data_IF_314315227559
#
_entry.id   IF_314315227559
#
_cell.length_a   1.000
_cell.length_b   1.000
_cell.length_c   1.000
_cell.angle_alpha   90.00
_cell.angle_beta   90.00
_cell.angle_gamma   90.00
#
_symmetry.space_group_name_H-M   'P 1'
#
loop_
_entity.id
_entity.type
_entity.pdbx_description
1 polymer ?
#
# COMPACT_ATOMS: atom_id res chain seq x y z
N UNK A 1 21.23 -5.63 -28.16
CA UNK A 1 22.50 -6.51 -26.87
C UNK A 1 22.01 -6.33 -25.76
N UNK A 2 21.52 -5.46 -25.38
CA UNK A 2 20.66 -5.16 -24.13
C UNK A 2 20.18 -6.75 -23.29
N UNK A 3 19.24 -7.37 -24.42
CA UNK A 3 18.66 -8.48 -23.85
C UNK A 3 19.47 -9.19 -23.86
N UNK A 4 20.37 -10.26 -24.82
CA UNK A 4 21.12 -10.97 -24.70
C UNK A 4 22.47 -10.75 -23.20
N UNK A 5 22.43 -9.62 -22.92
CA UNK A 5 23.40 -9.87 -21.50
C UNK A 5 22.49 -10.31 -20.18
N UNK A 6 21.58 -9.83 -20.18
CA UNK A 6 20.54 -10.32 -19.36
C UNK A 6 20.00 -11.64 -19.26
N UNK A 7 20.01 -12.47 -20.17
CA UNK A 7 19.44 -14.00 -20.50
C UNK A 7 20.64 -14.59 -19.51
N UNK A 8 22.33 -14.46 -19.26
CA UNK A 8 23.25 -15.15 -18.67
C UNK A 8 22.99 -14.82 -17.46
N UNK A 9 21.92 -14.19 -16.81
CA UNK A 9 21.98 -13.56 -15.02
C UNK A 9 19.92 -14.61 -15.00
N UNK A 10 19.62 -15.47 -15.99
CA UNK A 10 18.22 -16.14 -15.45
C UNK A 10 18.65 -17.39 -15.25
N UNK A 11 17.55 -17.57 -14.27
CA UNK A 11 18.01 -19.10 -13.02
C UNK A 11 17.15 -20.34 -13.61
N UNK A 12 15.64 -19.66 -13.40
CA UNK A 12 14.52 -20.52 -14.48
C UNK A 12 13.79 -20.32 -15.54
N UNK A 13 12.94 -20.96 -16.90
CA UNK A 13 13.15 -20.14 -17.61
C UNK A 13 11.09 -21.00 -17.84
N UNK A 14 10.79 -20.68 -19.06
CA UNK A 14 9.01 -21.57 -18.86
C UNK A 14 9.65 -23.10 -19.14
N UNK A 15 10.95 -23.32 -20.06
CA UNK A 15 11.01 -24.57 -19.95
C UNK A 15 11.57 -25.79 -18.82
N UNK A 16 12.06 -24.98 -17.58
CA UNK A 16 11.95 -25.73 -16.19
C UNK A 16 10.72 -26.19 -15.66
N UNK A 17 9.50 -25.60 -16.53
CA UNK A 17 7.70 -26.16 -15.91
C UNK A 17 8.05 -27.61 -15.64
N UNK A 18 7.60 -28.28 -14.29
CA UNK A 18 7.34 -29.37 -14.12
C UNK A 18 5.77 -30.11 -14.57
N UNK A 19 5.62 -31.04 -15.56
CA UNK A 19 4.30 -31.47 -15.88
C UNK A 19 3.40 -31.04 -14.57
N UNK A 20 2.05 -31.30 -14.85
CA UNK A 20 0.83 -30.74 -13.82
C UNK A 20 0.91 -29.47 -12.92
N UNK A 21 2.29 -28.66 -12.76
CA UNK A 21 2.68 -27.54 -12.11
C UNK A 21 1.54 -26.41 -12.96
N UNK A 22 0.86 -25.38 -11.76
CA UNK A 22 0.32 -24.37 -12.34
C UNK A 22 1.56 -23.02 -13.68
N UNK A 23 0.49 -22.51 -14.63
CA UNK A 23 1.00 -22.07 -15.19
C UNK A 23 1.41 -20.35 -14.74
N UNK A 24 2.51 -20.34 -13.85
CA UNK A 24 2.14 -18.76 -13.44
C UNK A 24 3.91 -17.94 -14.49
N UNK A 25 3.29 -16.58 -14.50
CA UNK A 25 4.06 -15.47 -15.22
C UNK A 25 3.81 -14.62 -13.95
N UNK A 26 5.51 -13.63 -14.22
CA UNK A 26 5.57 -12.97 -13.39
C UNK A 26 5.84 -11.62 -13.99
N UNK A 27 5.14 -10.21 -13.80
CA UNK A 27 5.37 -9.42 -14.67
C UNK A 27 6.00 -7.84 -13.48
N UNK A 28 7.00 -7.18 -13.82
CA UNK A 28 7.43 -6.13 -12.90
C UNK A 28 7.21 -4.60 -13.59
N UNK A 29 6.47 -3.84 -12.54
CA UNK A 29 6.69 -2.28 -13.45
C UNK A 29 7.16 -1.12 -12.28
N UNK A 30 7.51 -0.93 -12.47
CA UNK A 30 8.49 -0.17 -11.44
C UNK A 30 7.39 1.23 -11.31
N UNK A 31 7.38 1.51 -9.66
CA UNK A 31 6.72 2.59 -9.71
C UNK A 31 7.78 3.67 -8.25
N UNK A 32 7.82 4.93 -8.66
CA UNK A 32 8.77 6.00 -8.22
C UNK A 32 8.43 7.05 -8.71
N UNK A 33 9.33 7.96 -8.67
CA UNK A 33 9.29 9.77 -9.03
C UNK A 33 8.63 9.25 -10.63
N UNK A 34 8.80 8.61 -11.61
CA UNK A 34 8.44 8.25 -12.73
C UNK A 34 8.81 7.14 -13.04
N UNK A 35 8.33 6.59 -13.73
CA UNK A 35 8.36 4.84 -14.62
C UNK A 35 9.64 4.74 -15.08
N UNK A 36 10.84 5.40 -14.82
CA UNK A 36 12.38 5.79 -15.28
C UNK A 36 13.00 6.12 -13.77
N UNK A 37 12.57 6.86 -12.68
CA UNK A 37 13.31 7.00 -11.49
C UNK A 37 12.70 7.07 -10.20
N UNK A 38 13.84 6.81 -9.46
CA UNK A 38 13.63 6.16 -8.39
C UNK A 38 14.63 6.63 -7.58
N UNK A 39 14.23 7.33 -6.00
CA UNK A 39 14.74 8.49 -5.11
C UNK A 39 15.05 7.16 -3.63
N UNK A 40 16.51 7.89 -3.83
CA UNK A 40 17.50 7.05 -2.64
C UNK A 40 16.93 6.46 -1.42
N UNK A 41 15.94 7.65 -1.04
CA UNK A 41 15.17 7.21 0.40
C UNK A 41 13.65 7.79 0.40
N UNK A 42 12.70 7.52 -1.04
CA UNK A 42 11.40 7.26 -0.87
C UNK A 42 10.95 6.38 -0.72
N UNK A 43 9.89 6.18 -0.01
CA UNK A 43 9.34 5.02 0.95
C UNK A 43 8.09 3.92 -0.66
N UNK A 44 7.82 5.44 -1.77
CA UNK A 44 7.10 4.78 -2.24
C UNK A 44 8.10 4.55 -3.68
N UNK A 45 9.56 4.28 -3.29
CA UNK A 45 10.10 3.82 -4.61
C UNK A 45 10.22 2.19 -4.40
N UNK A 46 9.68 1.04 -5.52
CA UNK A 46 8.91 0.11 -5.15
C UNK A 46 8.21 -0.68 -6.96
N UNK A 47 8.01 -1.85 -6.58
CA UNK A 47 8.08 -2.21 -7.65
C UNK A 47 6.37 -3.08 -7.62
N UNK A 48 5.54 -2.96 -8.58
CA UNK A 48 4.56 -3.78 -8.69
C UNK A 48 4.67 -4.62 -9.28
N UNK A 49 4.66 -5.85 -8.88
CA UNK A 49 4.39 -7.50 -9.03
C UNK A 49 3.31 -7.91 -9.13
N UNK A 50 2.95 -8.12 -10.54
CA UNK A 50 1.92 -9.01 -11.30
C UNK A 50 2.18 -10.59 -11.76
N UNK A 51 1.29 -11.44 -11.07
CA UNK A 51 1.47 -12.86 -11.07
C UNK A 51 -0.01 -13.06 -11.99
N UNK A 52 0.09 -13.15 -13.08
CA UNK A 52 -0.56 -14.14 -13.81
C UNK A 52 -0.46 -15.58 -14.31
N UNK A 53 -1.92 -16.46 -14.40
CA UNK A 53 -2.35 -17.54 -14.26
C UNK A 53 -2.59 -17.76 -16.13
N UNK A 54 -2.11 -18.35 -16.43
CA UNK A 54 -1.91 -18.65 -17.74
C UNK A 54 -3.13 -20.22 -18.19
N UNK A 55 -3.47 -20.77 -19.15
CA UNK A 55 -4.20 -21.75 -19.48
C UNK A 55 -3.07 -22.92 -19.30
N UNK A 56 -3.40 -23.39 -17.78
CA UNK A 56 -2.88 -24.90 -17.56
C UNK A 56 -3.12 -26.11 -17.85
N UNK A 57 -4.34 -26.02 -18.52
CA UNK A 57 -5.49 -26.93 -18.70
C UNK A 57 -6.28 -27.57 -17.28
N UNK A 58 -6.16 -27.12 -16.28
CA UNK A 58 -6.64 -27.35 -15.05
C UNK A 58 -7.85 -26.12 -14.78
N UNK A 59 -8.69 -26.30 -14.81
CA UNK A 59 -10.29 -25.63 -14.40
C UNK A 59 -10.53 -24.92 -12.69
N UNK A 60 -9.80 -26.08 -12.33
CA UNK A 60 -9.65 -25.46 -10.59
C UNK A 60 -9.04 -24.06 -10.04
N UNK A 61 -9.27 -22.90 -9.36
CA UNK A 61 -8.30 -22.74 -8.96
C UNK A 61 -7.07 -23.05 -8.01
N UNK A 62 -6.16 -21.93 -8.55
CA UNK A 62 -4.81 -22.45 -8.00
C UNK A 62 -4.89 -21.56 -6.72
N UNK A 63 -4.12 -21.95 -5.20
CA UNK A 63 -3.92 -21.81 -4.30
C UNK A 63 -2.16 -21.26 -4.40
N UNK A 64 -1.36 -20.42 -4.24
CA UNK A 64 -0.28 -20.14 -3.86
C UNK A 64 0.26 -19.12 -3.07
N UNK A 65 1.29 -19.68 -2.47
CA UNK A 65 2.30 -18.46 -1.41
C UNK A 65 3.55 -17.59 -2.20
N UNK A 66 3.29 -16.20 -2.33
CA UNK A 66 4.40 -15.73 -2.75
C UNK A 66 4.47 -14.52 -2.15
N UNK A 67 5.92 -14.36 -1.42
CA UNK A 67 6.33 -12.97 -0.80
C UNK A 67 7.28 -12.22 -1.72
N UNK A 68 6.89 -11.02 -1.51
CA UNK A 68 8.16 -9.68 -1.64
C UNK A 68 9.41 -9.91 -0.94
N UNK A 69 8.85 -10.38 0.19
CA UNK A 69 9.92 -10.01 1.50
C UNK A 69 11.34 -11.31 1.18
N UNK A 70 10.44 -12.52 0.87
CA UNK A 70 11.26 -13.79 1.23
C UNK A 70 11.78 -13.89 -0.61
N UNK A 71 10.79 -13.67 -1.06
CA UNK A 71 10.86 -14.58 -2.73
C UNK A 71 11.33 -13.38 -3.62
N UNK A 72 11.23 -12.34 -3.43
CA UNK A 72 11.62 -11.08 -4.28
C UNK A 72 13.05 -10.65 -3.64
N UNK A 73 13.16 -10.32 -2.59
CA UNK A 73 13.95 -9.50 -2.14
C UNK A 73 15.01 -10.57 -1.10
N UNK A 74 14.72 -11.67 -1.15
CA UNK A 74 15.44 -12.65 -0.55
C UNK A 74 16.92 -12.56 -1.39
N UNK A 75 17.72 -14.17 -0.66
CA UNK A 75 18.91 -14.33 -1.33
C UNK A 75 18.79 -14.99 -2.95
N UNK A 76 17.29 -15.58 -3.13
CA UNK A 76 17.34 -16.20 -4.28
C UNK A 76 16.68 -15.21 -5.42
N UNK A 77 15.85 -14.63 -4.84
CA UNK A 77 14.90 -13.63 -5.84
C UNK A 77 15.38 -12.58 -6.49
N UNK A 78 14.98 -11.30 -6.94
CA UNK A 78 15.64 -10.71 -7.47
C UNK A 78 16.90 -10.18 -7.66
N UNK A 79 17.45 -9.59 -8.99
CA UNK A 79 19.30 -9.22 -9.12
C UNK A 79 19.50 -7.92 -9.65
N UNK A 80 19.96 -7.27 -8.60
CA UNK A 80 20.16 -5.92 -9.45
C UNK A 80 21.29 -5.58 -10.01
N UNK A 81 21.02 -4.92 -11.16
CA UNK A 81 22.09 -4.80 -12.21
C UNK A 81 22.91 -3.77 -12.51
N UNK A 82 23.80 -3.76 -12.76
CA UNK A 82 24.50 -1.74 -13.37
C UNK A 82 25.44 -2.10 -14.42
N UNK A 83 25.69 -1.36 -15.28
CA UNK A 83 26.33 -1.22 -16.65
C UNK A 83 27.54 -1.06 -15.51
N UNK A 84 29.02 -1.39 -16.52
CA UNK A 84 30.32 -1.14 -15.70
C UNK A 84 30.30 -0.03 -17.23
N UNK A 85 32.00 0.59 -17.15
CA UNK A 85 32.47 1.34 -17.62
C UNK A 85 33.02 0.84 -18.88
N UNK A 86 32.73 -0.29 -19.27
CA UNK A 86 32.57 -1.13 -20.85
C UNK A 86 31.08 -1.13 -21.26
N UNK A 87 30.09 -1.21 -20.43
CA UNK A 87 28.98 -1.30 -20.58
C UNK A 87 28.35 -2.92 -20.49
N UNK A 88 28.97 -3.62 -19.92
CA UNK A 88 28.65 -5.02 -19.61
C UNK A 88 27.80 -4.92 -18.48
N UNK A 89 26.72 -5.26 -17.67
CA UNK A 89 26.28 -5.87 -17.19
C UNK A 89 26.55 -6.48 -15.84
N UNK A 90 26.78 -5.99 -14.90
CA UNK A 90 27.35 -6.99 -13.47
C UNK A 90 26.73 -6.85 -12.45
N UNK A 91 26.36 -7.93 -11.19
CA UNK A 91 25.78 -7.54 -10.85
C UNK A 91 26.20 -7.10 -9.78
N UNK A 92 25.24 -6.49 -8.76
CA UNK A 92 25.43 -5.24 -7.62
C UNK A 92 25.59 -6.07 -6.40
N UNK A 93 27.19 -6.00 -5.53
CA UNK A 93 27.28 -7.06 -4.38
C UNK A 93 26.14 -5.61 -3.31
N UNK A 94 25.37 -6.76 -3.07
CA UNK A 94 24.52 -6.37 -2.19
C UNK A 94 24.77 -6.56 -0.35
N UNK A 95 24.75 -5.92 0.38
CA UNK A 95 24.67 -6.28 1.97
C UNK A 95 24.55 -7.92 2.25
N UNK A 96 24.71 -8.82 2.81
CA UNK A 96 24.17 -9.83 3.62
C UNK A 96 22.97 -9.12 4.31
N UNK A 97 22.19 -9.61 4.25
CA UNK A 97 21.07 -9.33 5.12
C UNK A 97 20.83 -10.25 5.94
N UNK A 98 20.93 -10.49 7.33
CA UNK A 98 21.24 -12.12 8.21
C UNK A 98 19.90 -12.55 8.04
N UNK A 99 18.62 -12.13 8.13
CA UNK A 99 17.21 -12.25 8.47
C UNK A 99 16.23 -13.14 7.55
N UNK A 100 16.83 -13.32 6.07
CA UNK A 100 16.10 -13.99 4.93
C UNK A 100 17.03 -15.59 4.30
N UNK A 101 17.84 -16.33 5.21
CA UNK A 101 17.51 -17.10 4.59
C UNK A 101 16.02 -17.95 3.89
N UNK A 102 15.92 -18.41 3.12
CA UNK A 102 15.06 -19.28 2.84
C UNK A 102 15.07 -20.93 3.90
N UNK A 103 14.11 -20.62 4.95
CA UNK A 103 13.59 -22.22 5.25
C UNK A 103 12.39 -22.43 4.45
N UNK A 104 12.59 -23.17 3.57
CA UNK A 104 11.65 -23.90 2.87
C UNK A 104 10.41 -24.79 3.89
N UNK A 105 10.83 -25.15 5.24
CA UNK A 105 10.47 -26.16 6.04
C UNK A 105 9.00 -25.26 7.28
N UNK A 106 9.38 -24.01 7.38
CA UNK A 106 8.58 -23.17 7.93
C UNK A 106 7.10 -22.41 7.64
N UNK A 107 6.09 -22.99 8.68
CA UNK A 107 4.75 -23.00 7.77
C UNK A 107 4.35 -21.16 7.71
N UNK A 108 5.25 -20.29 7.02
CA UNK A 108 5.28 -19.09 6.72
C UNK A 108 3.86 -18.94 6.37
N UNK A 109 2.51 -19.70 5.69
CA UNK A 109 1.48 -19.02 5.28
C UNK A 109 0.95 -18.91 6.61
N UNK A 110 1.20 -19.22 8.11
CA UNK A 110 0.24 -18.85 9.20
C UNK A 110 0.75 -17.87 9.77
N UNK A 111 1.62 -16.89 9.80
CA UNK A 111 2.74 -15.82 9.65
C UNK A 111 2.29 -14.35 9.04
N UNK A 112 2.27 -14.72 7.83
CA UNK A 112 1.22 -13.69 6.59
C UNK A 112 0.48 -14.40 5.67
N UNK A 113 -0.39 -14.26 6.23
CA UNK A 113 -1.91 -14.77 5.19
C UNK A 113 -2.02 -13.67 3.98
N UNK A 114 -1.65 -12.63 4.21
CA UNK A 114 -1.63 -11.46 2.86
C UNK A 114 -0.94 -11.83 1.86
N UNK A 115 -0.14 -12.63 1.96
CA UNK A 115 0.82 -13.28 0.89
C UNK A 115 0.28 -14.28 0.25
N UNK A 116 -0.69 -14.82 0.57
CA UNK A 116 -1.49 -15.97 0.01
C UNK A 116 -2.52 -15.62 -1.06
N UNK A 117 -2.23 -15.93 -1.95
CA UNK A 117 -3.14 -16.00 -3.65
C UNK A 117 -3.80 -17.20 -3.88
N UNK A 118 -4.77 -16.90 -4.78
CA UNK A 118 -5.61 -17.70 -5.22
C UNK A 118 -6.21 -17.18 -6.58
N UNK A 119 -5.82 -17.90 -7.42
CA UNK A 119 -6.34 -17.37 -8.99
C UNK A 119 -7.18 -18.27 -10.08
N UNK A 120 -8.16 -18.06 -10.60
CA UNK A 120 -8.77 -18.84 -11.60
C UNK A 120 -7.82 -19.01 -13.36
N UNK A 121 -8.18 -19.85 -13.45
CA UNK A 121 -7.15 -20.09 -15.57
C UNK A 121 -7.52 -18.36 -16.05
N UNK A 122 -6.59 -18.10 -16.40
CA UNK A 122 -6.15 -16.46 -17.17
C UNK A 122 -6.52 -15.54 -16.37
N UNK A 123 -6.72 -15.44 -15.06
CA UNK A 123 -6.31 -14.56 -13.88
C UNK A 123 -5.08 -14.02 -13.69
N UNK A 124 -5.41 -12.66 -13.36
CA UNK A 124 -3.72 -11.93 -12.20
C UNK A 124 -4.31 -11.28 -11.08
N UNK A 125 -3.08 -11.33 -10.11
CA UNK A 125 -3.35 -10.74 -8.87
C UNK A 125 -1.94 -9.68 -9.24
N UNK A 126 -1.56 -8.80 -8.07
CA UNK A 126 -0.82 -8.00 -8.03
C UNK A 126 -0.64 -7.34 -6.96
N UNK A 127 0.60 -6.87 -6.38
CA UNK A 127 0.96 -6.14 -4.99
C UNK A 127 1.85 -5.51 -4.84
N UNK A 128 2.51 -4.68 -4.69
CA UNK A 128 3.15 -3.78 -4.35
C UNK A 128 4.42 -4.14 -3.64
N UNK A 129 5.69 -4.18 -3.72
CA UNK A 129 6.58 -4.15 -2.93
C UNK A 129 7.73 -3.28 -3.09
N UNK A 130 8.00 -2.42 -1.67
CA UNK A 130 8.95 -1.02 -1.65
C UNK A 130 10.22 -1.79 -1.80
N UNK A 131 11.45 -1.26 -2.44
CA UNK A 131 13.08 -1.65 -2.38
C UNK A 131 13.68 -1.27 -0.80
N UNK A 132 14.03 -2.52 -0.90
CA UNK A 132 14.44 -2.13 0.49
C UNK A 132 15.44 -1.14 0.58
N UNK A 133 15.92 -1.10 2.41
CA UNK A 133 16.83 0.36 2.35
C UNK A 133 17.99 0.27 1.67
N UNK A 134 18.42 -1.43 2.50
CA UNK A 134 20.08 -1.93 1.84
C UNK A 134 20.43 -1.98 0.80
N UNK A 135 19.18 -1.99 -0.30
CA UNK A 135 19.22 -2.23 -1.79
C UNK A 135 19.57 -0.71 -2.27
N UNK A 136 18.96 0.11 -1.95
CA UNK A 136 18.98 1.45 -1.86
C UNK A 136 20.08 2.14 -1.83
N UNK A 137 20.85 1.55 -0.36
CA UNK A 137 22.14 2.09 0.13
C UNK A 137 23.08 2.26 -0.66
N UNK A 138 23.03 0.71 -1.49
CA UNK A 138 23.77 -0.08 -2.31
C UNK A 138 24.17 0.67 -3.76
N UNK A 139 22.82 1.14 -3.98
CA UNK A 139 22.61 1.93 -5.40
C UNK A 139 23.61 3.69 -5.55
N UNK A 140 23.71 4.07 -6.40
CA UNK A 140 24.84 4.88 -6.65
C UNK A 140 23.26 6.23 -7.07
N UNK A 141 23.44 6.94 -6.27
CA UNK A 141 23.13 8.66 -7.63
C UNK A 141 23.44 8.70 -9.05
N UNK A 142 22.52 8.78 -9.81
CA UNK A 142 23.21 9.17 -11.19
C UNK A 142 23.38 8.26 -12.14
N UNK A 143 23.20 7.23 -11.41
CA UNK A 143 23.64 5.71 -12.51
C UNK A 143 22.48 5.64 -12.72
N UNK A 144 22.48 4.26 -13.71
CA UNK A 144 21.48 3.42 -14.28
C UNK A 144 21.81 1.89 -13.92
N UNK A 145 20.26 1.63 -13.21
CA UNK A 145 20.37 0.24 -12.62
C UNK A 145 19.72 -0.24 -13.93
N UNK A 146 19.51 -1.92 -13.74
CA UNK A 146 18.45 -2.70 -14.46
C UNK A 146 18.22 -3.90 -12.87
N UNK A 147 16.89 -4.37 -12.84
CA UNK A 147 16.24 -4.69 -11.97
C UNK A 147 15.72 -6.06 -12.68
N UNK A 148 16.15 -7.25 -12.19
CA UNK A 148 16.04 -8.20 -13.13
C UNK A 148 15.03 -9.99 -11.87
N UNK A 149 13.68 -9.79 -12.22
CA UNK A 149 13.36 -11.60 -12.06
C UNK A 149 14.24 -12.31 -13.28
N UNK A 150 15.44 -13.19 -11.87
CA UNK A 150 16.40 -14.26 -12.85
C UNK A 150 14.87 -15.24 -12.80
N UNK A 151 13.85 -15.62 -12.52
CA UNK A 151 13.16 -16.98 -12.29
C UNK A 151 13.16 -17.68 -11.58
N UNK A 152 12.42 -17.91 -10.49
CA UNK A 152 12.46 -18.85 -9.13
C UNK A 152 10.75 -19.69 -8.94
N UNK A 153 11.04 -20.59 -8.13
CA UNK A 153 10.68 -21.81 -7.41
C UNK A 153 9.22 -21.20 -6.68
N UNK A 154 8.27 -21.68 -6.67
CA UNK A 154 7.22 -21.15 -6.09
C UNK A 154 6.73 -22.86 -5.00
N UNK A 155 7.40 -22.40 -4.06
CA UNK A 155 7.49 -23.71 -2.67
C UNK A 155 5.81 -24.19 -2.49
N UNK A 156 4.70 -23.15 -2.21
CA UNK A 156 3.56 -23.75 -1.81
C UNK A 156 2.64 -23.27 -3.31
N UNK A 157 2.08 -23.93 -3.32
CA UNK A 157 0.74 -23.94 -4.32
C UNK A 157 0.08 -25.24 -4.01
N UNK A 158 -1.34 -25.53 -4.61
CA UNK A 158 -2.21 -26.03 -4.78
C UNK A 158 -3.57 -26.05 -5.83
N UNK A 159 -4.50 -27.12 -6.20
CA UNK A 159 -4.97 -26.78 -6.62
C UNK A 159 -6.61 -27.00 -6.18
N UNK A 160 -7.69 -25.99 -6.07
CA UNK A 160 -8.79 -26.11 -5.68
C UNK A 160 -8.26 -24.36 -4.61
N UNK A 161 -9.45 -24.22 -4.22
CA UNK A 161 -9.35 -22.53 -3.36
C UNK A 161 -8.40 -22.63 -2.22
N UNK A 162 -8.41 -21.12 -1.39
CA UNK A 162 -7.62 -21.06 -0.06
C UNK A 162 -8.64 -22.04 1.06
N UNK A 163 -9.78 -21.86 0.90
CA UNK A 163 -10.30 -22.27 2.26
C UNK A 163 -10.53 -23.92 2.23
N UNK A 164 -10.40 -24.48 1.04
CA UNK A 164 -10.45 -25.62 1.01
C UNK A 164 -9.05 -26.44 1.61
N UNK A 165 -7.67 -25.85 0.98
CA UNK A 165 -6.75 -25.83 1.74
C UNK A 165 -5.64 -25.68 2.59
N UNK A 166 -7.00 -24.63 3.11
CA UNK A 166 -6.27 -24.24 4.34
C UNK A 166 -5.90 -25.56 5.73
N UNK A 167 -6.64 -26.83 5.40
CA UNK A 167 -6.76 -27.80 6.61
C UNK A 167 -5.84 -28.88 5.79
N UNK A 168 -5.21 -28.78 4.55
CA UNK A 168 -4.61 -29.56 3.47
C UNK A 168 -2.73 -29.62 4.15
N UNK A 169 -2.25 -30.65 4.17
CA UNK A 169 -0.70 -31.25 4.93
C UNK A 169 0.30 -30.33 3.37
N UNK A 170 0.95 -29.61 4.11
CA UNK A 170 1.51 -28.40 2.67
C UNK A 170 2.85 -29.05 2.31
N UNK A 171 2.81 -30.31 2.33
CA UNK A 171 4.06 -30.96 1.42
C UNK A 171 3.74 -31.89 0.58
N UNK A 172 4.76 -31.88 -0.64
CA UNK A 172 4.81 -33.48 -1.67
C UNK A 172 4.07 -33.04 -3.09
N UNK A 173 3.89 -31.70 -3.38
CA UNK A 173 3.72 -31.58 -4.37
C UNK A 173 4.75 -31.44 -5.70
N UNK A 174 4.58 -31.03 -6.53
CA UNK A 174 6.46 -30.66 -7.53
C UNK A 174 6.30 -28.76 -7.83
N UNK A 175 7.53 -28.29 -7.21
CA UNK A 175 7.49 -27.21 -7.51
C UNK A 175 6.95 -26.14 -8.68
N UNK A 176 6.16 -25.28 -8.40
CA UNK A 176 5.94 -24.65 -9.52
C UNK A 176 7.12 -23.63 -9.83
N UNK A 177 6.92 -23.47 -11.46
CA UNK A 177 7.97 -22.32 -11.79
C UNK A 177 7.55 -20.84 -12.44
N UNK A 178 8.03 -19.80 -11.73
CA UNK A 178 7.65 -18.51 -11.63
C UNK A 178 8.97 -18.17 -12.56
N UNK A 179 8.75 -18.08 -14.18
CA UNK A 179 9.62 -17.66 -15.27
C UNK A 179 10.39 -16.60 -15.59
N UNK A 180 11.82 -16.59 -15.00
CA UNK A 180 12.80 -15.64 -15.29
C UNK A 180 12.41 -14.74 -16.66
N UNK A 181 12.63 -13.58 -16.95
CA UNK A 181 12.42 -12.33 -18.11
C UNK A 181 12.42 -10.99 -17.23
N UNK A 182 11.02 -11.36 -16.48
CA UNK A 182 10.91 -9.68 -16.22
C UNK A 182 12.18 -8.83 -15.81
N UNK A 183 12.17 -7.49 -16.54
CA UNK A 183 13.09 -6.37 -15.82
C UNK A 183 12.30 -5.11 -15.95
N UNK A 184 13.26 -4.37 -15.11
CA UNK A 184 12.40 -2.91 -15.13
C UNK A 184 14.20 -2.26 -14.81
N UNK A 185 14.05 -1.18 -16.32
CA UNK A 185 15.31 -0.15 -15.90
C UNK A 185 14.92 1.02 -15.61
N UNK A 186 16.15 1.77 -15.08
CA UNK A 186 15.77 3.21 -13.98
C UNK A 186 17.08 3.59 -13.90
N UNK A 187 16.93 5.10 -13.73
CA UNK A 187 17.75 5.75 -13.00
C UNK A 187 17.82 6.23 -11.55
N UNK A 188 18.80 5.83 -10.67
CA UNK A 188 18.36 6.70 -9.31
C UNK A 188 18.94 8.01 -9.08
N UNK A 189 18.27 9.00 -8.60
CA UNK A 189 18.07 10.10 -8.22
C UNK A 189 18.10 10.64 -6.55
N UNK A 190 19.02 11.66 -6.06
CA UNK A 190 19.21 12.19 -5.25
C UNK A 190 17.77 12.33 -4.45
N UNK A 191 16.96 11.87 -3.40
CA UNK A 191 15.75 12.33 -3.20
C UNK A 191 15.84 14.08 -3.41
N UNK A 192 14.84 14.68 -4.25
CA UNK A 192 15.14 16.05 -4.37
C UNK A 192 14.65 16.72 -2.66
N UNK A 193 14.87 17.50 -2.44
CA UNK A 193 15.35 18.75 -1.40
C UNK A 193 13.59 18.26 -1.09
N UNK A 194 13.04 18.02 0.44
CA UNK A 194 11.81 18.17 0.64
C UNK A 194 11.60 19.44 0.25
N UNK A 195 10.16 19.18 -0.15
CA UNK A 195 10.06 20.86 -0.22
C UNK A 195 9.77 21.58 0.83
N UNK A 196 10.51 22.99 0.84
CA UNK A 196 10.52 23.78 2.36
C UNK A 196 8.94 24.20 1.92
N UNK A 197 8.01 23.54 2.98
CA UNK A 197 6.09 24.13 2.95
C UNK A 197 6.56 25.04 4.35
N UNK A 198 6.92 26.19 3.91
CA UNK A 198 6.02 27.74 4.79
C UNK A 198 4.61 26.96 5.37
N UNK A 199 4.95 26.42 6.34
CA UNK A 199 3.67 25.56 7.25
C UNK A 199 2.23 25.77 6.60
N UNK A 200 2.00 24.81 5.60
CA UNK A 200 0.80 24.93 4.59
C UNK A 200 -0.08 25.27 5.71
N UNK A 201 -1.02 26.08 5.57
CA UNK A 201 -2.47 25.97 5.89
C UNK A 201 -2.67 25.19 5.15
N UNK A 202 -3.84 24.89 5.90
CA UNK A 202 -4.77 23.18 5.18
C UNK A 202 -5.51 23.74 3.54
N UNK A 203 -4.30 23.28 2.70
CA UNK A 203 -5.37 23.72 0.88
C UNK A 203 -6.29 23.14 0.77
N UNK A 204 -7.62 23.21 1.34
CA UNK A 204 -8.37 23.15 0.78
C UNK A 204 -8.70 23.23 -0.46
N UNK A 205 -8.33 22.71 -1.64
CA UNK A 205 -8.78 23.16 -3.05
C UNK A 205 -10.15 23.16 -3.46
N UNK A 206 -11.17 23.14 -2.71
CA UNK A 206 -12.58 22.18 -3.14
C UNK A 206 -13.28 22.53 -1.79
N UNK A 207 -14.27 23.88 -1.96
CA UNK A 207 -15.03 23.94 -0.93
C UNK A 207 -16.48 23.26 -0.94
N UNK A 208 -17.14 22.63 0.10
CA UNK A 208 -18.04 21.94 0.43
C UNK A 208 -19.37 22.32 -0.46
N UNK A 209 -19.89 21.75 -1.25
CA UNK A 209 -21.13 22.02 -1.49
C UNK A 209 -21.89 22.05 -0.76
N UNK A 210 -23.01 23.16 -1.15
CA UNK A 210 -24.24 22.92 -0.12
C UNK A 210 -25.02 21.57 -0.27
N UNK A 211 -26.08 21.32 0.46
CA UNK A 211 -26.62 20.54 1.28
C UNK A 211 -25.61 19.00 1.14
N UNK A 212 -24.19 19.22 1.20
CA UNK A 212 -23.75 17.78 1.29
C UNK A 212 -23.34 18.01 2.62
N UNK A 213 -23.15 16.69 3.54
CA UNK A 213 -22.72 16.09 4.86
C UNK A 213 -21.37 16.84 5.01
N UNK A 214 -21.40 17.21 6.14
CA UNK A 214 -19.99 18.30 6.84
C UNK A 214 -19.84 17.29 7.98
N UNK A 215 -18.09 17.06 7.88
CA UNK A 215 -17.80 16.52 8.96
C UNK A 215 -16.43 17.22 10.03
N UNK A 216 -16.47 17.10 10.99
CA UNK A 216 -14.83 16.96 11.34
C UNK A 216 -14.04 15.85 11.73
N UNK A 217 -13.17 16.39 11.81
CA UNK A 217 -11.84 15.36 11.59
C UNK A 217 -10.83 15.90 13.12
N UNK A 218 -10.67 14.96 14.20
CA UNK A 218 -9.86 15.36 15.40
C UNK A 218 -8.78 13.83 15.48
N UNK A 219 -7.76 14.40 15.99
CA UNK A 219 -6.64 13.49 16.71
C UNK A 219 -6.43 13.83 17.80
N UNK A 220 -6.45 12.43 18.38
CA UNK A 220 -5.81 12.42 20.26
C UNK A 220 -5.38 11.33 20.51
N UNK A 221 -3.97 11.38 20.97
CA UNK A 221 -2.74 10.12 21.43
C UNK A 221 -2.03 10.84 22.81
N UNK A 222 -1.29 10.33 22.78
CA UNK A 222 -0.04 10.82 23.89
C UNK A 222 0.40 11.44 23.34
N UNK A 223 1.21 12.67 24.46
CA UNK A 223 2.11 13.38 24.28
C UNK A 223 3.42 13.08 24.03
N UNK A 224 3.93 11.55 24.72
CA UNK A 224 5.22 11.19 24.52
C UNK A 224 4.99 9.88 23.81
N UNK A 225 6.05 9.09 22.99
CA UNK A 225 6.74 8.64 22.65
C UNK A 225 7.79 8.11 23.07
N UNK A 226 8.29 6.79 23.47
CA UNK A 226 8.87 6.12 23.97
C UNK A 226 9.76 5.67 22.57
N UNK A 227 11.35 6.22 22.66
CA UNK A 227 12.25 5.78 20.91
C UNK A 227 12.88 4.29 21.24
N UNK A 228 12.04 3.45 22.52
CA UNK A 228 12.38 2.17 22.31
C UNK A 228 10.58 1.52 21.58
N UNK A 229 10.10 2.21 21.77
CA UNK A 229 8.21 1.66 21.45
C UNK A 229 7.99 1.48 20.16
N UNK A 230 8.09 0.25 19.85
CA UNK A 230 7.72 -0.22 18.27
C UNK A 230 6.20 -0.07 18.09
N UNK A 231 5.48 0.26 18.39
CA UNK A 231 3.95 0.76 17.92
C UNK A 231 3.49 2.02 19.23
N UNK A 232 2.88 3.38 18.43
CA UNK A 232 2.44 4.30 18.30
C UNK A 232 1.47 4.58 17.85
N UNK A 233 0.27 4.20 18.38
CA UNK A 233 -1.31 4.64 18.46
C UNK A 233 -1.56 6.22 18.38
N UNK A 234 -2.41 6.79 17.35
CA UNK A 234 -3.02 8.23 17.08
C UNK A 234 -4.63 7.57 17.55
N UNK A 235 -5.70 7.96 17.82
CA UNK A 235 -7.04 7.61 17.70
C UNK A 235 -7.55 8.96 16.81
N UNK A 236 -7.91 8.39 15.93
CA UNK A 236 -8.94 9.80 14.90
C UNK A 236 -10.19 9.34 15.22
N UNK A 237 -10.95 10.48 15.29
CA UNK A 237 -11.91 10.39 15.67
C UNK A 237 -13.17 11.24 14.17
N UNK A 238 -13.98 10.66 13.73
CA UNK A 238 -14.77 11.79 12.54
C UNK A 238 -16.18 11.78 12.60
N UNK A 239 -16.24 13.10 12.98
CA UNK A 239 -17.81 13.13 13.82
C UNK A 239 -18.82 14.29 12.46
N UNK A 240 -20.03 13.70 12.02
CA UNK A 240 -21.24 13.94 11.25
C UNK A 240 -21.45 15.21 12.08
N UNK A 241 -21.62 16.16 11.63
CA UNK A 241 -22.52 17.75 12.18
C UNK A 241 -23.55 18.10 11.73
N UNK A 242 -23.57 17.69 10.55
CA UNK A 242 -25.12 17.82 9.83
C UNK A 242 -24.80 18.47 8.45
N UNK A 243 -25.62 19.23 7.77
CA UNK A 243 -25.23 19.43 6.16
C UNK A 243 -25.21 20.84 6.31
N UNK A 244 -23.98 21.18 4.85
CA UNK A 244 -23.08 22.39 4.58
C UNK A 244 -24.47 23.44 4.15
N UNK A 245 -24.70 24.22 4.71
CA UNK A 245 -25.62 25.56 4.60
C UNK A 245 -25.33 26.36 2.82
N UNK A 246 -26.37 26.67 2.87
CA UNK A 246 -26.08 27.12 1.51
C UNK A 246 -25.83 28.93 1.48
N UNK A 247 -25.62 29.32 3.12
CA UNK A 247 -24.95 30.56 3.58
C UNK A 247 -23.82 30.05 4.00
N UNK A 248 -22.44 30.08 3.07
CA UNK A 248 -21.40 29.38 3.53
C UNK A 248 -20.59 30.49 5.29
N UNK A 249 -21.31 30.95 5.64
CA UNK A 249 -20.96 31.97 6.99
C UNK A 249 -21.80 31.56 7.90
N UNK A 250 -23.57 30.78 7.25
CA UNK A 250 -23.65 30.21 8.65
C UNK A 250 -23.76 28.81 8.93
N UNK A 251 -23.83 28.85 10.47
CA UNK A 251 -23.95 27.18 10.95
C UNK A 251 -24.04 26.37 10.24
N UNK A 252 -23.98 24.83 10.46
CA UNK A 252 -24.40 23.72 9.54
C UNK A 252 -25.79 23.95 9.86
N UNK A 253 -26.58 23.25 9.06
CA UNK A 253 -27.95 22.94 9.05
C UNK A 253 -28.38 21.35 9.45
N UNK A 254 -29.21 21.22 10.55
CA UNK A 254 -29.32 20.17 11.27
C UNK A 254 -29.99 19.17 10.00
N UNK A 255 -29.13 18.24 9.79
CA UNK A 255 -29.36 17.44 9.45
C UNK A 255 -30.44 16.34 10.29
N UNK A 256 -31.38 15.81 9.51
CA UNK A 256 -32.41 14.64 10.37
C UNK A 256 -32.40 12.97 9.79
N UNK A 257 -31.47 12.69 8.74
CA UNK A 257 -30.88 11.88 8.56
C UNK A 257 -29.60 11.26 9.02
N UNK A 258 -29.27 9.83 8.95
CA UNK A 258 -28.10 9.22 8.98
C UNK A 258 -27.40 9.46 7.73
N UNK A 259 -26.23 9.16 7.93
CA UNK A 259 -25.51 8.56 6.21
C UNK A 259 -25.06 7.51 6.73
N UNK A 260 -24.56 7.12 5.30
CA UNK A 260 -23.61 5.88 5.14
C UNK A 260 -22.73 6.47 4.35
N UNK A 261 -21.49 5.85 4.25
CA UNK A 261 -20.22 6.44 3.86
C UNK A 261 -18.97 5.22 3.66
N UNK A 262 -18.35 5.33 2.83
CA UNK A 262 -16.77 4.78 2.40
C UNK A 262 -16.15 5.33 3.46
N UNK A 263 -15.58 4.81 4.15
CA UNK A 263 -14.55 4.99 5.41
C UNK A 263 -12.58 4.21 4.90
N UNK A 264 -13.19 3.73 3.68
CA UNK A 264 -11.83 3.72 3.17
C UNK A 264 -10.76 4.93 2.88
N UNK A 265 -11.00 5.97 2.53
CA UNK A 265 -10.14 6.82 2.40
C UNK A 265 -10.05 7.79 3.74
N UNK A 266 -10.21 7.50 5.06
CA UNK A 266 -9.95 7.39 5.98
C UNK A 266 -9.09 7.02 7.01
N UNK A 267 -9.48 5.62 6.75
CA UNK A 267 -8.10 4.54 6.83
C UNK A 267 -6.98 4.75 6.84
N UNK A 268 -6.80 5.32 5.64
CA UNK A 268 -5.64 5.77 4.73
C UNK A 268 -5.23 7.34 4.52
N UNK A 269 -5.67 7.82 5.52
CA UNK A 269 -5.64 9.32 5.32
C UNK A 269 -4.21 10.07 4.93
N UNK A 270 -4.48 11.06 4.11
CA UNK A 270 -2.99 11.93 3.83
C UNK A 270 -3.03 12.76 4.78
N UNK A 271 -1.91 13.15 5.17
CA UNK A 271 -0.91 13.25 6.23
C UNK A 271 0.67 14.24 5.90
N UNK A 272 0.57 14.61 7.51
CA UNK A 272 2.16 15.02 7.90
C UNK A 272 2.60 15.08 8.86
N UNK A 273 3.76 14.93 8.81
CA UNK A 273 4.86 15.11 10.35
C UNK A 273 5.25 16.31 9.92
N UNK A 274 5.46 16.56 10.77
CA UNK A 274 7.16 17.41 11.22
C UNK A 274 7.73 17.41 12.06
N UNK A 275 9.35 17.86 11.81
CA UNK A 275 10.04 17.78 13.96
C UNK A 275 10.54 18.91 13.86
N UNK A 276 10.99 19.09 15.23
CA UNK A 276 11.54 20.21 15.84
C UNK A 276 12.60 19.52 16.43
N UNK A 277 13.90 19.86 16.04
CA UNK A 277 15.41 19.24 17.19
C UNK A 277 15.23 20.93 17.71
N UNK A 278 15.52 20.33 19.46
CA UNK A 278 16.32 21.66 20.05
C UNK A 278 15.10 23.24 20.39
N UNK A 279 13.96 22.92 19.54
CA UNK A 279 12.62 24.20 19.52
C UNK A 279 13.76 24.94 17.97
N UNK A 280 14.12 24.45 17.68
CA UNK A 280 14.20 25.36 16.12
C UNK A 280 13.03 24.76 15.09
N UNK A 281 13.23 25.53 13.94
CA UNK A 281 12.41 25.74 13.02
C UNK A 281 11.76 24.19 12.72
N UNK A 282 10.70 24.20 12.43
CA UNK A 282 9.99 23.07 11.94
C UNK A 282 10.28 22.23 10.53
N UNK A 283 10.67 21.10 10.77
CA UNK A 283 11.19 20.41 9.44
C UNK A 283 9.96 19.62 9.08
N UNK A 284 9.30 19.72 7.86
CA UNK A 284 8.84 18.60 7.33
C UNK A 284 9.77 17.17 7.70
N UNK A 285 8.90 16.43 7.76
CA UNK A 285 9.49 14.87 7.76
C UNK A 285 9.06 14.58 6.40
N UNK A 286 10.07 13.97 5.75
CA UNK A 286 9.73 13.29 3.94
C UNK A 286 8.39 12.78 4.11
N UNK A 287 7.78 12.88 3.87
CA UNK A 287 6.64 12.46 2.44
C UNK A 287 6.81 10.98 2.23
N UNK A 288 7.05 10.30 3.26
CA UNK A 288 6.56 8.75 3.20
C UNK A 288 4.75 9.16 3.10
N UNK A 289 4.30 8.89 2.19
CA UNK A 289 3.65 8.58 1.77
C UNK A 289 4.14 7.05 1.94
N UNK A 290 3.97 6.16 2.65
CA UNK A 290 3.25 5.42 2.82
C UNK A 290 1.58 5.67 1.75
N UNK A 291 1.78 5.66 0.61
CA UNK A 291 0.70 5.35 -0.41
C UNK A 291 0.47 3.95 -0.05
N UNK A 292 -0.23 3.39 1.25
CA UNK A 292 -0.73 2.24 1.01
C UNK A 292 -0.77 2.05 -0.02
N UNK A 293 -0.40 1.30 -1.10
CA UNK A 293 -0.64 0.88 -2.83
C UNK A 293 -2.18 0.40 -2.31
N UNK A 294 -2.81 -0.19 -1.32
CA UNK A 294 -4.00 0.03 -0.89
C UNK A 294 -5.47 1.05 -1.88
N UNK A 295 -5.07 2.66 -2.02
CA UNK A 295 -5.33 3.14 -3.02
C UNK A 295 -6.17 2.88 -3.97
N UNK A 296 -5.58 2.21 -4.99
CA UNK A 296 -5.94 1.25 -5.80
C UNK A 296 -5.66 -0.50 -5.90
N UNK A 297 -5.81 -1.08 -4.89
CA UNK A 297 -5.44 -2.34 -4.64
C UNK A 297 -6.95 -3.46 -3.90
N UNK A 298 -8.10 -2.74 -3.80
CA UNK A 298 -8.60 -3.24 -3.13
C UNK A 298 -10.03 -3.70 -4.50
N UNK A 299 -9.45 -5.24 -5.07
CA UNK A 299 -10.69 -5.90 -6.36
C UNK A 299 -9.72 -5.78 -7.39
N UNK A 300 -8.90 -7.27 -7.52
CA UNK A 300 -9.58 -7.68 -8.98
C UNK A 300 -10.72 -8.39 -9.75
N UNK A 301 -11.20 -7.48 -10.57
CA UNK A 301 -12.69 -8.12 -10.83
C UNK A 301 -13.50 -6.76 -10.43
N UNK A 302 -14.89 -7.12 -10.61
CA UNK A 302 -16.08 -6.46 -10.11
C UNK A 302 -16.22 -7.47 -8.69
N UNK A 303 -16.15 -6.87 -7.66
CA UNK A 303 -16.55 -7.32 -6.32
C UNK A 303 -17.76 -6.85 -5.67
N UNK A 304 -18.60 -7.46 -5.38
CA UNK A 304 -20.15 -7.14 -4.83
C UNK A 304 -19.58 -7.43 -3.65
N UNK A 305 -20.04 -5.64 -2.84
CA UNK A 305 -20.44 -5.22 -1.63
C UNK A 305 -21.48 -4.86 -1.24
N UNK A 306 -21.61 -5.67 -0.09
CA UNK A 306 -23.00 -5.30 0.58
C UNK A 306 -23.03 -4.69 1.77
N UNK A 307 -23.05 -3.03 1.20
CA UNK A 307 -23.19 -1.84 2.12
C UNK A 307 -23.82 -2.11 3.77
N UNK A 308 -24.73 -2.67 4.19
CA UNK A 308 -25.03 -3.36 5.10
C UNK A 308 -24.07 -4.35 5.98
N UNK A 309 -23.81 -4.84 5.60
CA UNK A 309 -22.85 -5.99 6.34
C UNK A 309 -21.07 -5.39 6.33
N UNK A 310 -20.82 -4.64 5.17
CA UNK A 310 -18.75 -4.95 4.74
C UNK A 310 -18.76 -3.96 6.15
N UNK A 311 -17.49 -4.03 6.49
CA UNK A 311 -16.49 -3.05 7.82
C UNK A 311 -16.41 -1.76 7.29
N UNK A 312 -16.04 -1.81 5.59
CA UNK A 312 -15.25 -0.45 5.06
C UNK A 312 -16.88 0.45 5.20
N UNK A 313 -17.95 0.23 5.57
CA UNK A 313 -19.15 1.00 5.27
C UNK A 313 -19.66 1.65 6.57
N UNK A 314 -19.62 2.89 7.08
CA UNK A 314 -19.91 3.27 8.61
C UNK A 314 -20.97 4.31 8.26
N UNK A 315 -21.79 4.17 9.14
CA UNK A 315 -23.21 4.84 9.38
C UNK A 315 -23.09 6.35 10.48
N UNK A 316 -23.22 7.48 10.54
CA UNK A 316 -23.73 8.23 11.39
C UNK A 316 -24.85 8.95 11.70
N UNK A 317 -25.34 9.32 12.55
CA UNK A 317 -26.68 10.10 12.77
C UNK A 317 -25.96 11.24 13.43
N UNK A 318 -26.63 12.32 12.44
CA UNK A 318 -26.19 13.95 13.02
C UNK A 318 -25.70 14.05 14.50
N UNK A 319 -24.65 14.28 14.92
CA UNK A 319 -24.10 14.61 15.99
C UNK A 319 -23.19 13.32 16.16
N UNK A 320 -23.46 12.32 15.56
CA UNK A 320 -22.73 10.88 16.20
C UNK A 320 -20.80 10.70 15.38
N UNK A 321 -20.35 10.13 16.17
CA UNK A 321 -18.86 10.13 15.91
C UNK A 321 -18.65 8.76 15.87
N UNK A 322 -17.53 8.44 14.78
CA UNK A 322 -16.84 7.28 14.93
C UNK A 322 -15.62 7.10 15.08
N UNK A 323 -14.69 6.45 15.39
CA UNK A 323 -13.83 6.43 16.00
C UNK A 323 -12.75 5.31 15.18
N UNK A 324 -11.13 5.85 15.34
CA UNK A 324 -10.07 3.98 14.56
C UNK A 324 -8.91 4.59 15.16
N UNK A 325 -8.44 3.61 15.34
CA UNK A 325 -6.13 3.25 15.73
C UNK A 325 -5.46 3.70 14.52
N UNK A 326 -4.84 4.82 14.52
CA UNK A 326 -3.51 4.81 13.67
C UNK A 326 -2.74 4.49 14.35
N UNK A 327 -2.09 3.64 13.63
CA UNK A 327 -0.53 2.98 13.72
C UNK A 327 0.40 4.35 12.68
N UNK A 328 1.50 5.02 13.89
CA UNK A 328 2.01 5.37 13.19
C UNK A 328 3.48 5.55 13.09
N UNK A 329 4.08 4.34 13.30
CA UNK A 329 5.59 4.47 13.55
C UNK A 329 6.52 3.70 12.41
N UNK A 330 5.63 3.50 10.73
CA UNK A 330 6.27 3.40 9.96
C UNK A 330 5.84 4.57 9.04
N UNK A 331 5.43 6.02 9.51
CA UNK A 331 5.39 7.20 9.12
C UNK A 331 6.28 7.88 9.27
N UNK A 332 6.43 7.67 11.04
CA UNK A 332 7.71 8.26 11.66
C UNK A 332 9.13 8.33 11.16
N UNK A 333 10.33 9.32 10.64
CA UNK A 333 11.26 9.85 10.68
C UNK A 333 12.32 8.18 10.93
N UNK A 334 13.21 7.53 10.48
CA UNK A 334 13.84 6.71 11.29
C UNK A 334 15.16 6.84 11.96
N UNK A 335 15.14 8.23 11.97
CA UNK A 335 16.21 8.71 12.41
C UNK A 335 15.29 9.81 13.87
N UNK A 336 14.77 10.16 14.65
CA UNK A 336 14.08 10.09 15.43
C UNK A 336 15.14 10.34 16.96
N UNK A 337 15.60 10.98 17.97
CA UNK A 337 16.55 11.28 18.65
C UNK A 337 15.30 11.69 19.66
N UNK A 338 16.11 11.51 20.97
CA UNK A 338 15.57 11.89 22.72
C UNK A 338 15.50 13.59 22.02
N UNK A 339 14.17 13.75 22.97
CA UNK A 339 13.86 15.44 23.06
C UNK A 339 13.15 15.64 21.66
N UNK A 340 13.20 15.19 20.46
CA UNK A 340 12.83 15.61 19.39
C UNK A 340 11.29 15.69 19.50
N UNK A 341 10.87 17.12 18.97
CA UNK A 341 9.02 17.50 18.98
C UNK A 341 8.99 16.57 17.58
N UNK A 342 7.55 16.25 17.53
CA UNK A 342 7.27 15.92 16.21
C UNK A 342 5.48 16.41 16.09
N UNK A 343 4.91 17.22 15.61
CA UNK A 343 3.72 17.46 15.41
C UNK A 343 3.04 16.80 13.90
N UNK A 344 2.23 15.88 14.41
CA UNK A 344 1.26 15.27 13.30
C UNK A 344 0.05 15.73 13.24
N UNK A 345 -0.20 15.82 11.68
CA UNK A 345 -1.99 16.02 11.43
C UNK A 345 -2.59 15.33 9.51
N UNK A 346 -3.70 14.87 10.18
CA UNK A 346 -4.38 14.15 8.77
C UNK A 346 -4.65 16.36 7.95
N UNK A 347 -4.24 15.97 6.62
CA UNK A 347 -4.79 16.95 5.25
C UNK A 347 -6.54 17.13 5.38
N UNK A 348 -6.81 16.05 5.35
CA UNK A 348 -8.31 15.72 5.01
C UNK A 348 -8.54 14.79 3.50
N UNK A 349 -9.83 15.00 3.43
CA UNK A 349 -9.69 13.80 1.98
C UNK A 349 -10.54 14.05 1.31
N UNK A 350 -11.47 13.23 0.33
CA UNK A 350 -12.58 13.66 -0.19
C UNK A 350 -13.20 12.34 -0.11
N UNK A 351 -14.57 12.03 0.04
CA UNK A 351 -15.71 10.94 -0.21
C UNK A 351 -16.36 10.99 -1.40
N UNK A 352 -15.95 10.15 -2.14
CA UNK A 352 -16.92 10.27 -3.23
C UNK A 352 -18.20 9.03 -3.13
N UNK A 353 -18.05 8.17 -2.17
CA UNK A 353 -19.27 6.76 -2.41
C UNK A 353 -19.85 7.06 -0.64
N UNK A 354 -21.05 7.44 -0.95
CA UNK A 354 -22.19 7.92 0.13
C UNK A 354 -23.54 7.86 -0.34
N UNK A 355 -24.33 7.83 0.84
CA UNK A 355 -25.61 8.02 0.73
C UNK A 355 -26.43 8.72 1.86
N UNK A 356 -27.49 8.24 1.52
CA UNK A 356 -28.53 8.73 3.35
C UNK A 356 -28.84 8.16 3.41
N UNK A 357 -29.50 7.61 5.34
CA UNK A 357 -29.53 6.54 5.56
C UNK A 357 -28.67 5.39 6.16
N UNK A 358 -29.10 4.99 7.15
CA UNK A 358 -28.22 3.88 7.82
C UNK A 358 -27.80 2.49 7.25
N UNK A 359 -26.73 1.84 7.60
CA UNK A 359 -26.33 0.46 6.97
C UNK A 359 -27.99 -0.41 7.65
N UNK A 360 -28.68 -0.61 7.97
CA UNK A 360 -29.78 -1.42 8.02
C UNK A 360 -30.54 -1.02 6.57
N UNK A 361 -30.74 0.59 6.68
CA UNK A 361 -31.68 1.07 5.70
C UNK A 361 -30.70 0.56 4.02
N UNK A 362 -29.99 0.64 4.05
CA UNK A 362 -28.51 -0.27 2.67
C UNK A 362 -28.43 -1.57 3.21
N UNK A 363 -28.68 -2.36 3.47
CA UNK A 363 -29.09 -3.83 3.94
C UNK A 363 -29.10 -4.59 2.72
N UNK A 364 -30.13 -4.69 1.88
CA UNK A 364 -29.89 -5.04 0.51
C UNK A 364 -29.26 -4.54 -0.62
N UNK A 365 -28.56 -3.21 -0.05
CA UNK A 365 -27.98 -2.72 -0.95
C UNK A 365 -26.40 -3.25 -1.20
N UNK A 366 -26.19 -3.70 -2.62
CA UNK A 366 -25.16 -4.74 -3.20
C UNK A 366 -24.43 -3.71 -4.14
N UNK A 367 -23.57 -3.19 -4.02
CA UNK A 367 -22.41 -2.63 -4.99
C UNK A 367 -21.13 -3.36 -5.70
N UNK A 368 -21.39 -3.45 -6.87
CA UNK A 368 -20.19 -3.76 -7.71
C UNK A 368 -19.04 -2.95 -7.63
N UNK A 369 -17.88 -2.98 -6.82
CA UNK A 369 -16.99 -2.17 -6.57
C UNK A 369 -16.00 -2.73 -8.10
N UNK A 370 -15.51 -1.71 -8.99
CA UNK A 370 -14.70 -2.08 -9.86
C UNK A 370 -13.47 -1.77 -9.41
N UNK A 371 -12.09 -2.62 -10.15
CA UNK A 371 -10.94 -2.42 -9.78
C UNK A 371 -10.14 -0.58 -10.03
N UNK A 372 -10.35 0.00 -8.96
CA UNK A 372 -10.06 1.50 -9.19
C UNK A 372 -10.79 2.23 -9.94
N UNK A 373 -12.17 2.29 -9.89
CA UNK A 373 -13.14 2.95 -10.03
C UNK A 373 -14.27 2.75 -9.05
N UNK A 374 -14.86 4.00 -8.70
CA UNK A 374 -16.18 4.41 -8.07
C UNK A 374 -17.27 3.54 -8.59
N UNK A 375 -18.33 3.13 -7.51
CA UNK A 375 -20.08 2.26 -8.70
C UNK A 375 -20.68 4.14 -9.24
N UNK A 376 -20.80 3.16 -10.50
CA UNK A 376 -21.78 4.53 -10.94
C UNK A 376 -22.97 5.15 -10.36
N UNK A 377 -23.59 4.16 -9.50
CA UNK A 377 -25.04 4.32 -9.01
C UNK A 377 -24.70 5.42 -7.70
N UNK A 378 -23.58 5.13 -7.24
CA UNK A 378 -23.58 6.31 -5.94
C UNK A 378 -22.78 7.45 -6.27
N UNK A 379 -22.06 7.65 -7.73
CA UNK A 379 -21.27 9.09 -7.64
C UNK A 379 -22.31 10.21 -8.17
N UNK A 380 -23.44 9.84 -8.28
CA UNK A 380 -24.29 10.81 -8.58
C UNK A 380 -24.64 11.79 -7.46
N UNK A 381 -23.90 12.18 -6.39
CA UNK A 381 -23.69 13.54 -5.45
C UNK A 381 -22.78 14.11 -5.45
N UNK A 382 -22.87 14.90 -4.78
CA UNK A 382 -21.47 15.91 -4.94
C UNK A 382 -20.51 15.38 -3.51
N UNK A 383 -19.33 15.10 -4.19
CA UNK A 383 -18.50 14.36 -3.08
C UNK A 383 -18.58 15.11 -1.79
N UNK A 384 -18.23 14.10 -0.66
CA UNK A 384 -17.68 14.75 0.71
C UNK A 384 -16.80 15.11 0.62
N UNK A 385 -16.52 16.57 1.16
CA UNK A 385 -15.02 16.82 1.95
C UNK A 385 -14.97 16.69 3.23
N UNK A 386 -14.06 16.10 3.42
CA UNK A 386 -13.23 16.22 5.08
C UNK A 386 -12.03 16.82 5.39
N UNK A 387 -12.40 17.99 6.20
CA UNK A 387 -11.02 18.85 7.00
C UNK A 387 -9.71 18.42 6.98
N UNK A 388 -8.87 18.72 7.11
CA UNK A 388 -7.68 18.23 7.99
C UNK A 388 -8.24 18.11 9.68
N UNK A 389 -7.10 17.45 10.51
CA UNK A 389 -7.54 17.49 11.90
C UNK A 389 -6.87 18.53 12.26
N UNK A 390 -6.91 18.75 13.67
CA UNK A 390 -6.12 19.22 14.17
C UNK A 390 -4.71 18.36 14.15
N UNK A 391 -3.85 19.37 14.62
CA UNK A 391 -2.16 19.11 14.74
C UNK A 391 -2.52 18.62 16.35
N UNK A 392 -1.37 17.14 16.09
CA UNK A 392 -1.23 16.81 17.46
C UNK A 392 0.14 16.57 17.60
N UNK A 393 0.80 16.51 18.79
CA UNK A 393 2.22 17.19 19.26
C UNK A 393 2.44 16.20 20.01
N UNK A 394 3.85 15.37 19.85
CA UNK A 394 4.10 14.74 20.78
C UNK A 394 5.91 14.97 20.69
N UNK A 395 6.47 14.25 22.28
CA UNK A 395 8.11 14.63 22.46
C UNK A 395 8.84 12.93 22.71
N UNK A 396 9.88 12.81 21.33
CA UNK A 396 10.20 11.32 21.65
C UNK A 396 11.31 11.37 23.62
N UNK A 397 10.63 10.36 24.44
CA UNK A 397 11.48 10.08 24.81
C UNK A 397 12.36 9.04 25.14
N UNK A 398 13.25 8.50 26.45
CA UNK A 398 13.95 7.47 26.60
C UNK A 398 12.91 6.32 27.09
#
# INVERSE_FOLDING_TARGET
MADIQIDSFLKYSSADATPNTPSLTLSLELQGLSDSKIAKRNSNSGLVFRIHRGNDGNDQPCSFYWSDTVDAWGSDGLVLLRYDTEGQLERVKLPSEPWRAHDPTENKVARNPHRLFELNPGESTWFFGGIPDSWLDAMVSGEKYELLWPGGEIYWWAWGGIAENESRSRGGLPRAVLSGTPHVSFMVVEEPPAPVYETPLPKWSKAPAPGTPLFTVALTGAERKGIADEHFQLIQTVTYQGIVSMDPAADPEPASEPITFDAFHLMIPSEWAFRSRENKEWEYCVDRRVGCAMTDLIYDGETAVNVGKDCRWISLAPGESWSQELEIDERLPSDLALGDKVRYQLDGDIIKMWNWGSKADHAQTVLMLPSGRDADDWINRSPIVVPASNPLEFTIIS
#
